data_IF_107300966221
#
_entry.id   IF_107300966221
#
_cell.length_a   1.000
_cell.length_b   1.000
_cell.length_c   1.000
_cell.angle_alpha   90.00
_cell.angle_beta   90.00
_cell.angle_gamma   90.00
#
_symmetry.space_group_name_H-M   'P 1'
#
loop_
_entity.id
_entity.type
_entity.pdbx_description
1 polymer ?
#
# COMPACT_ATOMS: atom_id res chain seq x y z
N UNK A 1 7.37 -17.72 -10.27
CA UNK A 1 7.73 -16.36 -9.80
C UNK A 1 7.56 -15.12 -11.04
N UNK A 2 6.07 -14.97 -10.82
CA UNK A 2 5.56 -13.47 -11.90
C UNK A 2 6.28 -12.42 -11.31
N UNK A 3 6.01 -11.20 -12.16
CA UNK A 3 6.06 -10.01 -11.45
C UNK A 3 5.44 -8.85 -12.59
N UNK A 4 4.39 -8.62 -10.92
CA UNK A 4 3.43 -7.67 -11.14
C UNK A 4 3.88 -5.96 -11.04
N UNK A 5 3.41 -5.04 -11.87
CA UNK A 5 3.27 -3.88 -11.57
C UNK A 5 2.35 -3.15 -11.19
N UNK A 6 2.66 -2.31 -9.83
CA UNK A 6 1.65 -1.45 -9.32
C UNK A 6 1.74 0.09 -8.56
N UNK A 7 0.82 0.57 -8.25
CA UNK A 7 0.46 2.05 -8.23
C UNK A 7 0.25 2.29 -6.75
N UNK A 8 0.92 2.49 -6.04
CA UNK A 8 0.73 2.63 -4.56
C UNK A 8 1.61 4.29 -4.43
N UNK A 9 0.48 5.06 -4.12
CA UNK A 9 0.68 6.33 -3.99
C UNK A 9 1.21 7.30 -4.94
N UNK A 10 0.84 7.09 -6.18
CA UNK A 10 0.93 7.60 -6.81
C UNK A 10 3.05 6.82 -7.77
N UNK A 11 3.44 6.22 -6.61
CA UNK A 11 4.71 5.95 -7.17
C UNK A 11 4.16 3.97 -7.54
N UNK A 12 5.33 3.81 -9.00
CA UNK A 12 5.17 2.56 -9.73
C UNK A 12 5.88 1.81 -8.73
N UNK A 13 6.08 0.56 -8.44
CA UNK A 13 6.12 -0.67 -7.63
C UNK A 13 6.58 -1.90 -8.30
N UNK A 14 7.47 -2.93 -8.69
CA UNK A 14 7.33 -4.09 -8.94
C UNK A 14 7.52 -5.25 -8.24
N UNK A 15 6.42 -5.80 -8.18
CA UNK A 15 6.58 -7.13 -6.89
C UNK A 15 6.70 -8.15 -7.50
N UNK A 16 7.71 -8.86 -7.16
CA UNK A 16 7.87 -10.32 -7.26
C UNK A 16 7.49 -11.06 -6.53
N UNK A 17 7.04 -12.38 -6.65
CA UNK A 17 6.10 -13.58 -6.17
C UNK A 17 5.25 -14.71 -6.65
N UNK A 18 5.21 -15.62 -5.94
CA UNK A 18 4.44 -16.73 -6.63
C UNK A 18 2.69 -16.66 -6.52
N UNK A 19 2.07 -14.89 -5.84
CA UNK A 19 0.64 -15.54 -5.89
C UNK A 19 0.62 -14.81 -7.40
N UNK A 20 -0.66 -14.62 -7.62
CA UNK A 20 -1.64 -13.90 -8.83
C UNK A 20 -1.45 -12.47 -8.99
N UNK A 21 -1.49 -12.13 -10.38
CA UNK A 21 -1.30 -10.79 -10.64
C UNK A 21 -2.32 -9.88 -9.82
N UNK A 22 -3.84 -10.48 -9.79
CA UNK A 22 -4.55 -10.35 -9.47
C UNK A 22 -4.69 -9.60 -7.54
N UNK A 23 -4.37 -10.87 -7.59
CA UNK A 23 -4.30 -10.79 -5.50
C UNK A 23 -3.17 -9.91 -5.46
N UNK A 24 -1.85 -9.76 -5.83
CA UNK A 24 -0.92 -8.55 -6.00
C UNK A 24 -1.67 -7.39 -5.99
N UNK A 25 -2.26 -7.11 -7.00
CA UNK A 25 -2.78 -6.02 -7.46
C UNK A 25 -4.44 -5.80 -6.31
N UNK A 26 -4.69 -6.20 -6.25
CA UNK A 26 -5.85 -6.25 -5.24
C UNK A 26 -4.83 -5.40 -3.48
N UNK A 27 -3.92 -6.60 -3.33
CA UNK A 27 -3.06 -6.10 -1.93
C UNK A 27 -2.71 -4.63 -2.24
N UNK A 28 -1.84 -4.29 -2.98
CA UNK A 28 -1.84 -2.72 -3.55
C UNK A 28 -2.30 -1.86 -3.51
N UNK A 29 -3.80 -2.31 -3.96
CA UNK A 29 -4.93 -0.89 -4.03
C UNK A 29 -5.30 -1.14 -2.34
N UNK A 30 -5.45 -1.70 -1.96
CA UNK A 30 -5.74 -1.75 -0.39
C UNK A 30 -5.07 -1.10 0.28
N UNK A 31 -3.62 -1.28 0.42
CA UNK A 31 -2.67 -0.53 0.55
C UNK A 31 -2.51 0.92 0.47
N UNK A 32 -3.01 1.28 -1.05
CA UNK A 32 -2.89 2.53 -1.63
C UNK A 32 -4.15 3.43 -0.88
N UNK A 33 -5.11 2.62 -0.71
CA UNK A 33 -6.14 3.47 -0.16
C UNK A 33 -5.69 3.45 1.22
N UNK A 34 -5.44 3.33 2.24
CA UNK A 34 -4.86 3.06 3.42
C UNK A 34 -4.15 4.05 3.25
N UNK A 35 -2.98 4.45 2.68
CA UNK A 35 -2.21 5.33 2.33
C UNK A 35 -2.76 6.78 2.56
N UNK A 36 -3.85 6.36 1.28
CA UNK A 36 -4.14 8.04 1.02
C UNK A 36 -5.20 8.21 2.03
N UNK A 37 -5.54 7.86 3.05
CA UNK A 37 -6.71 7.85 4.16
C UNK A 37 -5.77 9.03 5.41
N UNK A 38 -4.64 8.22 5.71
CA UNK A 38 -4.05 9.18 6.46
C UNK A 38 -3.16 10.02 5.45
N UNK A 39 -2.58 10.11 4.09
CA UNK A 39 -2.45 10.92 4.03
C UNK A 39 -3.20 12.77 3.88
N UNK A 40 -4.60 12.34 3.55
CA UNK A 40 -5.55 12.91 3.62
C UNK A 40 -6.18 13.57 5.33
N UNK A 41 -6.01 13.00 6.08
CA UNK A 41 -6.29 13.22 7.58
C UNK A 41 -5.12 14.32 7.94
N UNK A 42 -3.82 14.06 7.67
CA UNK A 42 -2.87 14.33 8.29
C UNK A 42 -1.86 15.59 7.01
N UNK A 43 -2.47 17.00 7.31
CA UNK A 43 -1.63 17.59 5.99
C UNK A 43 -0.28 17.74 6.79
N UNK A 44 0.58 18.02 5.34
CA UNK A 44 1.99 17.82 5.83
C UNK A 44 3.06 16.49 5.96
N UNK A 45 2.02 15.32 6.29
CA UNK A 45 2.63 14.16 6.10
C UNK A 45 3.89 13.97 5.62
N UNK A 46 5.02 13.92 5.96
CA UNK A 46 5.87 12.78 4.81
C UNK A 46 5.57 11.61 4.85
N UNK A 47 5.66 11.14 3.30
CA UNK A 47 5.37 9.28 2.53
C UNK A 47 6.04 8.68 3.60
N UNK A 48 6.93 8.37 4.14
CA UNK A 48 7.15 7.33 4.64
C UNK A 48 6.41 7.35 6.19
N UNK A 49 6.24 8.61 6.91
CA UNK A 49 5.67 8.32 8.08
C UNK A 49 4.37 8.28 7.58
N UNK A 50 3.22 8.47 6.60
CA UNK A 50 2.39 7.80 6.43
C UNK A 50 2.26 6.50 5.91
N UNK A 51 3.29 5.52 5.51
CA UNK A 51 3.90 4.47 5.17
C UNK A 51 3.39 3.85 7.01
N UNK A 52 4.36 3.90 7.52
CA UNK A 52 4.12 3.91 8.79
C UNK A 52 3.08 3.84 9.67
N UNK A 53 1.73 4.74 9.55
CA UNK A 53 1.01 4.94 10.24
C UNK A 53 -0.04 4.01 9.03
N UNK A 54 -0.11 3.79 8.29
CA UNK A 54 -1.27 2.52 7.40
C UNK A 54 -0.73 1.54 7.46
N UNK A 55 0.78 0.93 7.70
CA UNK A 55 0.92 -0.30 8.04
C UNK A 55 0.28 -0.23 9.56
N UNK A 56 0.59 0.52 10.35
CA UNK A 56 -0.35 0.06 11.80
C UNK A 56 -1.64 -0.10 12.17
N UNK A 57 -2.41 0.62 11.17
CA UNK A 57 -3.63 0.70 10.71
C UNK A 57 -3.98 -0.77 10.18
N UNK A 58 -3.20 -1.41 8.82
CA UNK A 58 -3.70 -2.51 8.80
C UNK A 58 -3.09 -3.63 9.32
N UNK A 59 -2.22 -3.33 10.27
CA UNK A 59 -2.06 -4.15 11.56
C UNK A 59 -2.88 -4.72 12.65
N UNK A 60 -3.23 -3.23 13.14
CA UNK A 60 -4.80 -3.46 14.00
C UNK A 60 -6.02 -4.48 13.19
N UNK A 61 -6.23 -4.40 12.02
CA UNK A 61 -7.24 -4.35 11.72
C UNK A 61 -7.00 -6.27 11.45
N UNK A 62 -5.75 -6.28 11.51
CA UNK A 62 -5.78 -8.34 11.32
C UNK A 62 -5.08 -8.76 12.94
N UNK A 63 -4.99 -8.05 14.04
CA UNK A 63 -5.14 -8.65 14.92
C UNK A 63 -5.74 -8.48 15.71
#
# INVERSE_FOLDING_TARGET
MGSTEVYILGQKYTIKGDASEEYIREIASFVDKKLKEVHNSIPNITPVKASILAALDIADELF
#
